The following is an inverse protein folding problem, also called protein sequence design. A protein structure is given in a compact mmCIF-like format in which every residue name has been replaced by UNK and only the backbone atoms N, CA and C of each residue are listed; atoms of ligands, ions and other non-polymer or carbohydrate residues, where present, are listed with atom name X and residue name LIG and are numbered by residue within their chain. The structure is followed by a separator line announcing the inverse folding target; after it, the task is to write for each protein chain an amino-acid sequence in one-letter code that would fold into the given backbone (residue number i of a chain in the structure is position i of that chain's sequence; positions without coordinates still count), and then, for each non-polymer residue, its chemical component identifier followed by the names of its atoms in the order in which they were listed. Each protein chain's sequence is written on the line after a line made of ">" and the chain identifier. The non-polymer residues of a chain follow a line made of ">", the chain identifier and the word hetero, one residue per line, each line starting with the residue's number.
data_IF_682251226734
#
_entry.id   IF_682251226734
#
_cell.length_a   1.000
_cell.length_b   1.000
_cell.length_c   1.000
_cell.angle_alpha   90.00
_cell.angle_beta   90.00
_cell.angle_gamma   90.00
#
_symmetry.space_group_name_H-M   'P 1'
#
loop_
_entity.id
_entity.type
_entity.pdbx_description
1 polymer ?
#
# COMPACT_ATOMS: atom_id res chain seq x y z
N UNK A 1 34.48 -31.73 -55.55
CA UNK A 1 34.10 -32.65 -54.96
C UNK A 1 32.62 -32.01 -54.28
N UNK A 2 31.62 -32.30 -54.77
CA UNK A 2 30.82 -33.07 -54.90
C UNK A 2 29.41 -33.08 -54.47
N UNK A 3 28.61 -32.38 -55.27
CA UNK A 3 27.32 -31.65 -55.26
C UNK A 3 26.45 -32.42 -55.19
N UNK A 4 26.11 -33.80 -54.68
CA UNK A 4 25.23 -34.70 -54.88
C UNK A 4 24.62 -34.79 -53.72
N UNK A 5 23.50 -34.66 -53.15
CA UNK A 5 22.99 -34.92 -51.89
C UNK A 5 21.39 -35.16 -51.61
N UNK A 6 20.69 -33.92 -52.41
CA UNK A 6 19.28 -33.20 -52.28
C UNK A 6 18.73 -33.79 -53.40
N UNK A 7 18.71 -34.22 -54.10
CA UNK A 7 17.86 -34.86 -55.40
C UNK A 7 17.47 -36.57 -54.10
N UNK A 8 18.63 -37.19 -54.06
CA UNK A 8 17.49 -38.20 -53.23
C UNK A 8 16.80 -38.40 -51.89
N UNK A 9 16.51 -36.93 -51.61
CA UNK A 9 15.49 -36.99 -50.48
C UNK A 9 14.66 -36.77 -50.87
N UNK A 10 14.18 -35.86 -52.12
CA UNK A 10 12.80 -35.44 -52.09
C UNK A 10 12.11 -36.65 -53.07
N UNK A 11 12.78 -37.44 -53.53
CA UNK A 11 11.93 -38.99 -54.16
C UNK A 11 11.79 -40.08 -52.97
N UNK A 12 12.71 -39.96 -51.64
CA UNK A 12 11.93 -40.80 -50.63
C UNK A 12 10.81 -40.16 -50.10
N UNK A 13 10.40 -39.03 -49.71
CA UNK A 13 9.54 -38.77 -48.87
C UNK A 13 8.63 -38.17 -49.88
N UNK A 14 8.37 -38.18 -51.40
CA UNK A 14 7.36 -38.37 -51.88
C UNK A 14 6.71 -39.68 -52.22
N UNK A 15 7.63 -40.90 -52.42
CA UNK A 15 7.60 -42.47 -52.32
C UNK A 15 7.06 -42.65 -51.27
N UNK A 16 7.02 -42.31 -49.81
CA UNK A 16 7.03 -42.43 -48.48
C UNK A 16 4.97 -41.91 -48.28
N UNK A 17 4.89 -41.19 -48.86
CA UNK A 17 3.58 -39.85 -49.11
C UNK A 17 2.13 -40.83 -50.30
N UNK A 18 3.32 -41.32 -51.54
CA UNK A 18 2.18 -42.07 -52.42
C UNK A 18 2.10 -43.31 -51.84
N UNK A 19 3.32 -44.28 -50.72
CA UNK A 19 2.74 -45.11 -50.37
C UNK A 19 1.39 -45.50 -49.10
N UNK A 20 1.84 -44.08 -48.26
CA UNK A 20 0.67 -43.80 -47.18
C UNK A 20 -0.61 -43.78 -48.00
N UNK A 21 -0.92 -42.88 -49.19
CA UNK A 21 -1.84 -43.00 -49.87
C UNK A 21 -2.52 -44.00 -50.24
N UNK A 22 -1.84 -44.91 -51.25
CA UNK A 22 -2.20 -46.28 -51.46
C UNK A 22 -2.39 -47.07 -50.42
N UNK A 23 -1.97 -47.02 -49.10
CA UNK A 23 -2.73 -48.47 -48.06
C UNK A 23 -3.67 -47.84 -47.42
N UNK A 24 -4.32 -46.44 -47.33
CA UNK A 24 -5.27 -45.60 -46.48
C UNK A 24 -6.64 -45.78 -47.32
N UNK A 25 -6.04 -45.65 -49.12
CA UNK A 25 -7.22 -45.97 -50.21
C UNK A 25 -7.26 -47.39 -49.88
N UNK A 26 -6.83 -48.26 -49.71
CA UNK A 26 -7.32 -49.79 -49.52
C UNK A 26 -7.65 -50.02 -47.99
N UNK A 27 -7.31 -49.06 -47.37
CA UNK A 27 -8.04 -49.16 -46.11
C UNK A 27 -9.50 -48.56 -46.28
N UNK A 28 -9.65 -47.55 -46.96
CA UNK A 28 -10.95 -47.11 -47.34
C UNK A 28 -11.64 -47.94 -48.40
N UNK A 29 -11.31 -48.65 -49.33
CA UNK A 29 -11.91 -49.87 -50.40
C UNK A 29 -12.74 -50.81 -49.24
N UNK A 30 -11.55 -51.19 -48.33
CA UNK A 30 -12.06 -52.59 -47.22
C UNK A 30 -12.81 -51.85 -45.99
N UNK A 31 -12.97 -50.80 -45.62
CA UNK A 31 -14.22 -50.03 -44.79
C UNK A 31 -15.21 -50.39 -45.25
N UNK A 32 -15.08 -49.85 -46.52
CA UNK A 32 -16.60 -50.21 -48.01
C UNK A 32 -16.81 -50.89 -48.47
N UNK A 33 -16.43 -51.82 -48.54
CA UNK A 33 -16.60 -53.44 -49.05
C UNK A 33 -17.90 -54.24 -48.42
N UNK A 34 -18.50 -54.37 -49.24
CA UNK A 34 -19.63 -55.11 -48.46
C UNK A 34 -20.80 -54.31 -48.34
N UNK A 35 -20.64 -53.02 -48.22
CA UNK A 35 -21.98 -52.20 -48.35
C UNK A 35 -22.67 -51.90 -49.58
N UNK A 36 -23.78 -52.71 -50.10
CA UNK A 36 -24.35 -53.03 -51.47
C UNK A 36 -24.71 -51.60 -52.12
N UNK A 37 -24.52 -50.54 -51.54
CA UNK A 37 -24.37 -49.00 -52.25
C UNK A 37 -24.13 -48.18 -51.85
N UNK A 38 -22.41 -47.98 -52.57
CA UNK A 38 -21.51 -47.16 -52.03
C UNK A 38 -21.93 -45.40 -52.61
N UNK A 39 -22.56 -45.66 -53.29
CA UNK A 39 -22.78 -44.30 -53.97
C UNK A 39 -23.95 -44.01 -53.59
N UNK A 40 -25.12 -44.50 -52.71
CA UNK A 40 -26.52 -44.22 -52.28
C UNK A 40 -26.24 -44.18 -50.70
N UNK A 41 -25.53 -44.90 -49.82
CA UNK A 41 -26.10 -44.51 -48.70
C UNK A 41 -24.97 -43.42 -48.00
N UNK A 42 -25.45 -42.54 -47.66
CA UNK A 42 -25.35 -41.01 -46.79
C UNK A 42 -24.60 -41.71 -45.62
N UNK A 43 -24.94 -42.70 -44.79
CA UNK A 43 -23.78 -43.04 -43.98
C UNK A 43 -22.57 -43.55 -44.71
N UNK A 44 -22.31 -44.07 -45.65
CA UNK A 44 -21.03 -44.55 -46.34
C UNK A 44 -19.99 -43.27 -46.92
N UNK A 45 -20.77 -42.15 -47.33
CA UNK A 45 -20.42 -40.81 -47.60
C UNK A 45 -20.19 -40.14 -46.97
N UNK A 46 -20.70 -40.52 -45.29
CA UNK A 46 -20.32 -39.81 -44.17
C UNK A 46 -19.17 -39.99 -43.77
N UNK A 47 -18.93 -41.56 -43.65
CA UNK A 47 -17.86 -41.90 -43.61
C UNK A 47 -16.87 -41.61 -44.17
N UNK A 48 -16.49 -41.35 -45.88
CA UNK A 48 -15.66 -41.41 -46.43
C UNK A 48 -15.31 -40.01 -46.52
N UNK A 49 -16.12 -38.95 -46.30
CA UNK A 49 -16.24 -37.44 -46.23
C UNK A 49 -15.37 -37.34 -44.65
N UNK A 50 -15.73 -38.48 -43.25
CA UNK A 50 -14.88 -37.79 -42.25
C UNK A 50 -13.31 -37.95 -42.62
N UNK A 51 -13.05 -39.22 -43.34
CA UNK A 51 -11.70 -39.56 -43.35
C UNK A 51 -11.03 -39.25 -44.23
N UNK A 52 -11.77 -38.49 -45.24
CA UNK A 52 -10.97 -37.23 -46.54
C UNK A 52 -10.96 -35.99 -45.60
N UNK A 53 -11.68 -35.64 -44.46
CA UNK A 53 -11.44 -34.22 -43.86
C UNK A 53 -10.15 -34.80 -42.69
N UNK A 54 -10.16 -35.75 -42.28
CA UNK A 54 -8.69 -35.70 -41.35
C UNK A 54 -7.43 -36.11 -42.29
N UNK A 55 -8.03 -36.33 -42.94
CA UNK A 55 -6.56 -36.34 -43.84
C UNK A 55 -5.68 -34.76 -44.52
N UNK A 56 -6.86 -33.76 -44.53
CA UNK A 56 -6.63 -32.66 -45.13
C UNK A 56 -6.87 -31.54 -43.97
N UNK A 57 -6.68 -31.63 -42.73
CA UNK A 57 -6.99 -30.92 -41.33
C UNK A 57 -5.94 -29.66 -41.41
N UNK A 58 -6.20 -28.17 -41.88
CA UNK A 58 -4.86 -27.49 -41.54
C UNK A 58 -4.49 -27.27 -40.47
N UNK A 59 -5.60 -27.61 -39.12
CA UNK A 59 -5.40 -27.16 -37.85
C UNK A 59 -3.87 -27.62 -37.35
N UNK A 60 -3.58 -28.95 -37.97
CA UNK A 60 -2.42 -29.85 -37.39
C UNK A 60 -1.09 -28.73 -37.51
N UNK A 61 -1.56 -28.07 -38.96
CA UNK A 61 -0.47 -27.13 -39.87
C UNK A 61 -0.32 -26.18 -39.06
N UNK A 62 -1.01 -25.07 -38.37
CA UNK A 62 -1.62 -24.26 -37.54
C UNK A 62 -0.80 -24.40 -36.79
N UNK A 63 -1.12 -25.42 -35.82
CA UNK A 63 -0.60 -25.51 -34.05
C UNK A 63 0.84 -25.86 -34.25
N UNK A 64 1.01 -26.49 -35.47
CA UNK A 64 2.99 -27.12 -36.00
C UNK A 64 3.48 -25.48 -35.92
N UNK A 65 2.92 -24.56 -36.48
CA UNK A 65 3.78 -23.13 -36.77
C UNK A 65 3.63 -22.41 -35.78
N UNK A 66 2.57 -22.01 -34.70
CA UNK A 66 2.31 -21.51 -33.61
C UNK A 66 3.25 -21.97 -32.22
N UNK A 67 3.64 -23.42 -32.36
CA UNK A 67 4.93 -24.24 -31.25
C UNK A 67 5.95 -23.38 -31.69
N UNK A 68 6.41 -23.32 -33.43
CA UNK A 68 7.61 -22.69 -33.67
C UNK A 68 7.89 -21.25 -33.61
N UNK A 69 6.58 -20.31 -33.33
CA UNK A 69 6.62 -18.94 -33.14
C UNK A 69 6.93 -18.87 -31.66
N UNK A 70 6.27 -19.53 -31.08
CA UNK A 70 6.15 -19.18 -29.36
C UNK A 70 7.68 -19.39 -29.02
N UNK A 71 8.25 -21.03 -29.61
CA UNK A 71 9.38 -20.77 -29.38
C UNK A 71 10.79 -20.18 -29.87
N UNK A 72 10.10 -19.30 -30.63
CA UNK A 72 11.45 -18.74 -31.28
C UNK A 72 11.36 -17.01 -30.81
N UNK A 73 9.72 -16.67 -30.00
CA UNK A 73 10.02 -15.73 -29.34
C UNK A 73 10.39 -15.97 -27.50
N UNK A 74 10.41 -17.34 -27.31
CA UNK A 74 11.40 -17.88 -26.02
C UNK A 74 12.83 -17.28 -25.94
N UNK A 75 13.16 -17.93 -27.39
CA UNK A 75 14.52 -18.20 -27.21
C UNK A 75 14.55 -16.56 -27.73
N UNK A 76 14.19 -15.89 -28.69
CA UNK A 76 14.79 -14.53 -28.55
C UNK A 76 14.88 -13.22 -27.35
N UNK A 77 13.76 -13.61 -26.51
CA UNK A 77 13.59 -12.77 -25.11
C UNK A 77 14.48 -13.46 -24.51
N UNK A 78 15.02 -14.61 -24.30
CA UNK A 78 16.43 -14.89 -23.20
C UNK A 78 17.63 -14.94 -24.13
N UNK A 79 17.74 -14.87 -25.26
CA UNK A 79 19.13 -13.46 -25.88
C UNK A 79 19.04 -12.35 -25.98
N UNK A 80 17.80 -11.60 -25.49
CA UNK A 80 17.53 -10.11 -24.98
C UNK A 80 17.87 -10.12 -23.45
N UNK A 81 17.55 -10.83 -22.85
CA UNK A 81 17.29 -11.04 -21.28
C UNK A 81 19.12 -10.89 -21.13
N UNK A 82 19.87 -12.39 -22.23
CA UNK A 82 21.40 -12.41 -21.72
C UNK A 82 22.33 -10.72 -22.09
N UNK A 83 21.67 -10.13 -23.14
CA UNK A 83 21.94 -9.41 -23.68
C UNK A 83 22.07 -8.45 -22.84
N UNK A 84 20.51 -7.78 -22.10
CA UNK A 84 20.53 -6.69 -21.16
C UNK A 84 21.43 -7.02 -19.78
N UNK A 85 21.83 -8.36 -19.27
CA UNK A 85 22.49 -8.92 -18.18
C UNK A 85 23.75 -8.68 -18.60
N UNK A 86 24.34 -9.11 -19.36
CA UNK A 86 25.93 -8.20 -20.69
C UNK A 86 25.90 -6.62 -20.30
N UNK A 87 24.67 -6.49 -20.78
CA UNK A 87 25.40 -4.54 -20.30
C UNK A 87 25.19 -3.89 -18.83
N UNK A 88 24.59 -5.07 -18.45
CA UNK A 88 24.50 -4.58 -16.77
C UNK A 88 25.46 -5.07 -16.13
N UNK A 89 26.36 -5.66 -16.35
CA UNK A 89 27.49 -6.46 -15.61
C UNK A 89 28.69 -5.63 -16.18
N UNK A 90 29.02 -4.92 -17.26
CA UNK A 90 29.80 -4.05 -17.94
C UNK A 90 30.12 -2.86 -17.01
N UNK A 91 29.00 -1.98 -16.53
CA UNK A 91 28.98 -1.35 -15.56
C UNK A 91 29.82 -1.83 -14.39
N UNK A 92 29.84 -3.17 -13.79
CA UNK A 92 30.26 -3.43 -12.42
C UNK A 92 31.89 -3.33 -12.42
N UNK A 93 33.10 -3.44 -13.45
CA UNK A 93 34.14 -3.70 -13.47
C UNK A 93 34.69 -2.74 -13.55
N UNK A 94 34.66 -1.18 -13.34
CA UNK A 94 35.61 -0.35 -13.31
C UNK A 94 35.86 0.31 -11.73
N UNK A 95 34.99 0.54 -10.86
CA UNK A 95 35.06 1.46 -9.95
C UNK A 95 34.87 0.54 -8.31
N UNK A 96 36.16 -0.30 -8.40
CA UNK A 96 36.32 -0.87 -6.98
C UNK A 96 36.83 -0.40 -5.66
N UNK A 97 37.48 1.39 -5.53
CA UNK A 97 37.27 2.24 -5.09
C UNK A 97 36.44 3.06 -4.82
N UNK A 98 35.34 3.37 -5.30
CA UNK A 98 33.38 3.66 -4.92
C UNK A 98 32.80 3.18 -4.59
N UNK A 99 32.73 1.84 -4.36
CA UNK A 99 32.03 0.64 -3.67
C UNK A 99 32.21 0.71 -2.41
N UNK A 100 33.92 0.57 -1.51
CA UNK A 100 34.02 1.34 -0.57
C UNK A 100 32.96 2.30 0.26
N UNK A 101 33.27 3.46 -0.39
CA UNK A 101 33.12 4.71 0.16
C UNK A 101 31.44 4.85 -0.10
N UNK A 102 30.47 3.91 -1.00
CA UNK A 102 29.22 3.89 -0.81
C UNK A 102 29.08 2.98 0.33
N UNK A 103 29.47 2.14 0.76
CA UNK A 103 29.37 0.67 1.73
C UNK A 103 29.59 1.41 3.19
N UNK A 104 30.19 2.44 3.02
CA UNK A 104 30.67 3.16 4.24
C UNK A 104 29.35 4.22 4.63
N UNK A 105 29.12 5.13 3.48
CA UNK A 105 27.92 6.13 3.13
C UNK A 105 26.57 5.01 4.03
N UNK A 106 26.47 4.44 3.37
CA UNK A 106 25.47 2.94 3.72
C UNK A 106 25.62 2.66 4.92
N UNK A 107 26.55 2.08 5.84
CA UNK A 107 26.58 1.58 6.66
C UNK A 107 26.65 2.43 7.63
N UNK A 108 27.22 4.18 7.51
CA UNK A 108 26.53 5.13 8.24
C UNK A 108 24.75 5.77 8.28
N UNK A 109 24.15 5.35 7.07
CA UNK A 109 22.81 5.18 6.96
C UNK A 109 22.07 3.89 7.62
N UNK A 110 22.88 3.15 7.85
CA UNK A 110 22.33 1.94 8.57
C UNK A 110 22.47 1.46 10.18
N UNK A 111 23.42 2.64 10.49
CA UNK A 111 23.41 2.87 11.78
C UNK A 111 22.24 3.65 12.38
N UNK A 112 21.09 2.92 11.76
CA UNK A 112 20.22 2.96 12.85
C UNK A 112 20.07 2.89 13.53
N UNK A 113 20.50 3.88 14.94
CA UNK A 113 20.00 3.55 16.34
C UNK A 113 19.25 2.45 16.26
N UNK A 114 20.33 1.52 17.53
CA UNK A 114 18.95 0.03 18.03
C UNK A 114 17.73 1.25 18.72
N UNK A 115 16.82 1.38 18.20
CA UNK A 115 15.95 2.40 19.01
C UNK A 115 15.07 1.40 19.44
N UNK A 116 15.32 1.14 21.06
CA UNK A 116 14.93 0.33 21.85
C UNK A 116 13.30 0.12 21.47
N UNK A 117 12.83 -1.41 21.72
CA UNK A 117 11.57 -1.71 21.13
C UNK A 117 10.02 -1.16 21.49
N UNK A 118 10.71 -0.67 22.47
CA UNK A 118 9.64 0.58 23.67
C UNK A 118 9.85 1.79 22.68
N UNK A 119 10.67 2.39 22.33
CA UNK A 119 10.86 4.13 21.90
C UNK A 119 10.16 3.68 20.28
N UNK A 120 10.86 2.33 19.38
CA UNK A 120 9.80 2.10 17.95
C UNK A 120 8.77 1.91 18.28
N UNK A 121 7.85 1.83 19.05
CA UNK A 121 6.59 1.15 19.28
C UNK A 121 6.14 2.78 19.49
N UNK A 122 6.53 3.71 20.66
CA UNK A 122 6.01 5.31 20.85
C UNK A 122 6.28 5.61 19.04
N UNK A 123 6.98 5.68 18.65
CA UNK A 123 7.37 6.87 17.23
C UNK A 123 5.94 6.03 16.26
N UNK A 124 5.62 4.81 15.86
CA UNK A 124 4.99 4.00 15.54
C UNK A 124 3.57 4.89 15.58
N UNK A 125 2.95 4.82 16.87
CA UNK A 125 1.96 5.47 17.41
C UNK A 125 1.67 6.80 17.40
N UNK A 126 2.63 7.01 17.77
CA UNK A 126 2.83 8.70 17.67
C UNK A 126 2.45 9.92 16.38
N UNK A 127 3.03 8.93 15.21
CA UNK A 127 2.96 9.27 14.11
C UNK A 127 3.87 10.44 13.57
N UNK A 128 4.53 10.67 14.41
CA UNK A 128 5.58 11.81 14.19
C UNK A 128 6.82 12.15 13.52
N UNK A 129 6.80 10.75 12.88
CA UNK A 129 8.07 10.80 11.75
C UNK A 129 7.51 10.74 10.03
N UNK A 130 7.83 11.61 9.43
CA UNK A 130 7.53 11.40 7.91
C UNK A 130 7.21 10.09 7.28
N UNK A 131 8.16 9.18 7.82
CA UNK A 131 8.03 8.08 7.06
C UNK A 131 6.52 6.90 7.36
N UNK A 132 6.02 7.30 8.54
CA UNK A 132 4.66 6.63 9.50
C UNK A 132 3.61 7.44 8.37
N UNK A 133 3.73 8.93 8.23
CA UNK A 133 2.63 9.61 8.30
C UNK A 133 1.80 9.30 7.01
N UNK A 134 2.57 8.45 5.86
CA UNK A 134 1.57 8.04 4.59
C UNK A 134 0.86 6.55 5.33
N UNK A 135 1.41 6.08 6.14
CA UNK A 135 0.92 4.93 6.46
C UNK A 135 -0.61 4.81 7.33
N UNK A 136 -1.49 4.17 7.32
CA UNK A 136 -2.51 4.33 7.76
C UNK A 136 -2.21 3.91 9.61
N UNK A 137 -3.25 4.15 10.39
CA UNK A 137 -3.05 3.66 12.03
C UNK A 137 -3.32 2.51 12.26
N UNK A 138 -3.93 1.84 11.24
CA UNK A 138 -4.92 -0.03 11.39
C UNK A 138 -2.38 -0.64 11.60
N UNK A 139 -2.02 -0.03 10.18
CA UNK A 139 -0.70 -0.64 9.56
C UNK A 139 0.27 -0.34 10.96
N UNK A 140 -0.02 0.83 11.90
CA UNK A 140 1.50 1.16 12.56
C UNK A 140 0.93 0.32 13.69
N UNK A 141 -0.92 0.00 14.19
CA UNK A 141 -0.62 -0.59 15.10
C UNK A 141 -0.59 -2.01 15.29
N UNK A 142 -0.69 -2.74 13.88
CA UNK A 142 -0.43 -3.56 13.29
C UNK A 142 1.24 -4.19 13.53
N UNK A 143 2.29 -3.61 13.27
CA UNK A 143 3.77 -3.24 13.79
C UNK A 143 3.80 -3.32 15.31
N UNK A 144 3.25 -2.16 15.44
CA UNK A 144 4.15 -2.10 17.19
C UNK A 144 3.48 -3.18 17.95
N UNK A 145 1.88 -4.17 17.82
CA UNK A 145 1.80 -5.54 18.03
C UNK A 145 2.68 -6.17 18.05
N UNK A 146 3.11 -6.64 16.76
CA UNK A 146 4.54 -7.98 16.73
C UNK A 146 5.47 -6.78 17.82
N UNK A 147 6.13 -5.87 18.04
CA UNK A 147 7.28 -5.40 18.77
C UNK A 147 6.65 -5.90 20.24
N UNK A 148 5.52 -6.38 20.62
CA UNK A 148 5.50 -6.35 21.96
C UNK A 148 4.95 -7.95 22.01
N UNK A 149 6.84 -7.95 22.99
CA UNK A 149 6.92 -9.20 23.30
C UNK A 149 6.09 -10.04 24.54
N UNK A 150 6.20 -8.96 26.01
CA UNK A 150 5.80 -9.64 26.51
C UNK A 150 4.23 -8.88 27.17
N UNK A 151 2.88 -9.57 27.42
CA UNK A 151 1.51 -9.45 27.65
C UNK A 151 1.47 -9.62 29.03
N UNK A 152 1.16 -8.29 29.45
CA UNK A 152 0.68 -8.21 31.18
C UNK A 152 -0.94 -8.79 31.07
N UNK A 153 -1.36 -9.96 31.34
CA UNK A 153 -2.63 -9.89 31.59
C UNK A 153 -3.95 -8.65 32.34
N UNK A 154 -4.48 -8.05 31.43
CA UNK A 154 -5.13 -7.07 31.94
C UNK A 154 -6.45 -7.68 33.16
N UNK A 155 -5.96 -7.16 34.09
CA UNK A 155 -7.05 -7.10 35.20
C UNK A 155 -7.15 -5.52 36.04
N UNK A 156 -8.07 -5.54 36.99
CA UNK A 156 -8.14 -4.37 37.55
C UNK A 156 -7.52 -3.87 38.27
N UNK A 157 -6.61 -4.62 39.04
CA UNK A 157 -6.02 -4.14 39.94
C UNK A 157 -4.44 -3.88 39.29
N UNK A 158 -4.02 -3.90 38.07
CA UNK A 158 -2.88 -3.72 37.34
C UNK A 158 -3.37 -2.20 36.61
N UNK A 159 -4.75 -2.56 36.08
CA UNK A 159 -5.20 -1.11 35.62
C UNK A 159 -5.10 -0.30 36.83
N UNK A 160 -5.87 -0.08 37.84
CA UNK A 160 -5.54 0.74 38.56
C UNK A 160 -3.66 1.12 39.02
N UNK A 161 -2.96 0.27 39.53
CA UNK A 161 -1.40 0.38 39.37
C UNK A 161 -1.05 1.35 38.19
N UNK A 162 -1.70 0.78 36.68
CA UNK A 162 -1.29 1.62 35.17
C UNK A 162 -1.91 3.17 35.93
N UNK A 163 -3.04 3.45 36.19
CA UNK A 163 -3.87 4.54 36.22
C UNK A 163 -3.16 5.63 37.25
N UNK A 164 -2.95 4.70 38.34
CA UNK A 164 -1.69 5.65 39.60
C UNK A 164 -0.60 6.03 39.03
N UNK A 165 0.26 5.26 37.79
CA UNK A 165 1.39 5.48 37.84
C UNK A 165 1.19 6.64 36.65
N UNK A 166 0.11 6.42 35.99
CA UNK A 166 -0.06 7.23 34.33
C UNK A 166 -0.11 8.97 35.51
N UNK A 167 -1.02 8.95 36.32
CA UNK A 167 -1.50 10.26 37.18
C UNK A 167 -0.41 11.05 37.61
N UNK A 168 0.59 10.24 38.22
CA UNK A 168 1.81 10.27 38.75
C UNK A 168 3.15 10.88 37.60
N UNK A 169 2.64 10.62 36.84
CA UNK A 169 3.95 10.97 35.74
C UNK A 169 2.97 11.90 35.07
N UNK A 170 2.13 12.07 34.73
CA UNK A 170 1.44 13.60 34.45
C UNK A 170 1.93 14.87 35.25
N UNK A 171 1.15 14.51 36.64
CA UNK A 171 1.41 15.03 37.67
C UNK A 171 3.17 15.42 38.20
N UNK A 172 3.99 14.65 38.09
CA UNK A 172 5.35 15.37 37.76
C UNK A 172 6.13 16.14 36.68
N UNK A 173 5.32 15.53 35.53
CA UNK A 173 5.49 16.78 34.41
C UNK A 173 4.52 17.98 34.37
N UNK A 174 4.01 17.91 34.64
CA UNK A 174 3.11 19.37 35.22
C UNK A 174 3.69 20.10 36.36
N UNK A 175 3.78 19.71 37.17
CA UNK A 175 5.18 19.94 38.48
C UNK A 175 6.63 20.39 37.43
N UNK A 176 7.13 19.61 36.93
CA UNK A 176 8.12 19.82 35.93
C UNK A 176 8.12 21.14 35.54
N UNK A 177 7.01 21.38 34.17
CA UNK A 177 6.72 22.63 33.72
C UNK A 177 6.27 23.91 34.67
N UNK A 178 5.28 23.62 35.53
CA UNK A 178 5.60 24.48 36.31
C UNK A 178 6.93 25.18 37.19
N UNK A 179 7.59 24.22 37.49
CA UNK A 179 8.52 24.89 38.17
C UNK A 179 9.70 25.33 37.31
N UNK A 180 9.68 24.98 35.80
CA UNK A 180 10.32 25.58 34.79
C UNK A 180 9.35 26.87 34.63
N UNK A 181 8.38 27.36 34.24
CA UNK A 181 7.25 28.43 34.19
C UNK A 181 7.79 29.15 35.51
N UNK A 182 8.26 28.63 36.41
CA UNK A 182 8.33 29.40 38.35
C UNK A 182 9.83 29.80 37.96
N UNK A 183 10.72 28.96 36.96
CA UNK A 183 12.06 29.67 37.27
C UNK A 183 12.02 30.66 36.03
N UNK A 184 11.84 30.88 34.80
CA UNK A 184 11.73 31.16 33.79
C UNK A 184 10.36 32.85 34.09
N UNK A 185 10.31 33.04 35.23
CA UNK A 185 9.29 33.56 35.90
C UNK A 185 8.52 34.15 34.66
N UNK A 186 7.72 32.86 33.95
CA UNK A 186 6.58 33.07 33.12
C UNK A 186 5.62 32.39 33.88
N UNK A 187 4.56 33.25 35.18
CA UNK A 187 4.08 32.67 35.96
C UNK A 187 2.16 33.25 35.31
N UNK A 188 1.49 31.90 35.55
CA UNK A 188 0.29 32.27 34.86
C UNK A 188 -0.16 32.78 35.79
N UNK A 189 -1.46 33.88 35.44
CA UNK A 189 -2.51 35.11 35.78
C UNK A 189 -2.95 34.74 37.48
N UNK A 190 -3.21 33.65 37.36
CA UNK A 190 -3.95 32.75 38.46
C UNK A 190 -3.07 32.86 39.44
N UNK A 191 -1.78 32.16 39.55
CA UNK A 191 -0.33 31.68 40.33
C UNK A 191 0.30 33.35 40.84
N UNK A 192 -0.17 34.40 39.61
CA UNK A 192 0.29 35.52 39.74
C UNK A 192 -0.21 36.39 40.77
N UNK A 193 -1.70 35.89 41.03
CA UNK A 193 -2.65 36.41 41.88
C UNK A 193 -2.70 35.48 43.06
N UNK A 194 -2.46 34.55 43.09
CA UNK A 194 -1.95 33.82 44.23
C UNK A 194 -0.18 34.38 44.96
N UNK A 195 0.17 34.53 44.41
CA UNK A 195 2.30 35.06 44.60
C UNK A 195 1.69 36.26 45.12
N UNK A 196 1.61 37.51 44.33
CA UNK A 196 0.80 38.86 44.65
C UNK A 196 -0.37 39.44 45.26
N UNK A 197 -1.01 38.48 45.52
CA UNK A 197 -2.29 38.47 46.61
C UNK A 197 -1.91 39.41 47.84
N UNK A 198 -2.15 40.48 47.53
CA UNK A 198 -1.93 41.08 48.23
C UNK A 198 -1.01 42.61 48.74
N UNK A 199 -0.47 42.94 47.21
CA UNK A 199 0.36 44.24 47.18
C UNK A 199 -0.14 45.28 46.06
N UNK A 200 -1.26 45.32 46.04
CA UNK A 200 -1.58 46.50 45.45
C UNK A 200 -1.69 47.62 46.67
N UNK A 201 -0.85 47.95 46.72
CA UNK A 201 -0.76 49.24 47.72
C UNK A 201 -2.15 50.03 46.75
N UNK A 202 -3.05 50.36 47.39
CA UNK A 202 -3.60 51.60 47.13
C UNK A 202 -2.86 52.62 47.35
N UNK A 203 -2.53 53.40 46.35
CA UNK A 203 -2.33 54.47 46.30
C UNK A 203 -2.92 55.37 47.40
N UNK A 204 -2.60 55.81 48.38
CA UNK A 204 -3.39 56.87 49.02
C UNK A 204 -3.83 58.33 48.27
N UNK A 205 -3.17 58.05 47.18
CA UNK A 205 -3.79 59.25 46.80
C UNK A 205 -4.68 58.93 45.38
N UNK A 206 -4.96 58.04 45.46
CA UNK A 206 -6.18 57.86 44.18
C UNK A 206 -7.44 57.96 44.30
N UNK A 207 -7.46 58.81 45.49
CA UNK A 207 -9.02 59.44 46.04
C UNK A 207 -8.61 60.89 46.06
N UNK A 208 -8.89 61.72 44.98
CA UNK A 208 -9.66 63.48 45.04
C UNK A 208 -9.32 63.66 43.59
N UNK A 209 -8.99 63.41 42.72
CA UNK A 209 -9.18 64.25 40.77
C UNK A 209 -10.21 63.22 40.03
N UNK A 210 -11.34 63.11 40.91
CA UNK A 210 -12.52 62.95 39.86
C UNK A 210 -13.67 63.70 40.26
N UNK A 211 -13.74 65.40 39.86
CA UNK A 211 -15.10 65.91 40.04
C UNK A 211 -15.96 65.47 38.67
N UNK A 212 -16.82 64.61 39.01
CA UNK A 212 -17.86 64.35 37.91
C UNK A 212 -18.80 65.96 38.17
N UNK A 213 -18.23 66.48 37.00
CA UNK A 213 -18.98 67.81 36.75
C UNK A 213 -20.32 66.93 36.20
N UNK A 214 -21.79 67.66 37.17
CA UNK A 214 -22.86 67.17 37.05
C UNK A 214 -22.94 68.16 35.73
N UNK A 215 -23.01 68.06 34.44
CA UNK A 215 -24.05 68.38 33.92
C UNK A 215 -25.44 68.19 33.59
N UNK A 216 -25.86 68.84 33.62
CA UNK A 216 -27.64 69.25 33.65
C UNK A 216 -28.33 68.40 32.61
N UNK A 217 -29.38 67.84 32.76
CA UNK A 217 -30.27 66.93 32.03
C UNK A 217 -30.48 67.48 30.92
N UNK A 218 -30.14 67.50 29.85
CA UNK A 218 -30.40 67.71 28.19
C UNK A 218 -31.50 66.37 27.98
N UNK A 219 -33.10 67.04 28.25
CA UNK A 219 -33.97 66.66 27.79
C UNK A 219 -33.71 66.60 25.67
N UNK A 220 -33.05 65.35 25.26
CA UNK A 220 -33.51 64.89 23.73
C UNK A 220 -33.63 63.77 23.54
N UNK A 221 -34.83 63.63 22.47
CA UNK A 221 -35.65 62.18 22.31
C UNK A 221 -34.65 61.52 21.16
N UNK A 222 -34.65 60.13 21.32
CA UNK A 222 -34.19 59.20 20.14
C UNK A 222 -33.77 58.14 20.28
N UNK A 223 -34.92 57.07 19.40
CA UNK A 223 -34.56 56.04 18.53
C UNK A 223 -33.00 55.19 19.05
N UNK A 224 -32.67 53.73 19.41
CA UNK A 224 -33.67 52.65 19.17
C UNK A 224 -33.26 51.16 19.76
N UNK A 225 -33.93 50.14 19.64
CA UNK A 225 -33.16 48.88 19.99
C UNK A 225 -31.90 48.33 19.91
N UNK A 226 -32.16 47.51 21.19
CA UNK A 226 -31.19 46.11 21.15
C UNK A 226 -31.69 45.19 21.74
N UNK A 227 -32.92 44.32 21.94
CA UNK A 227 -32.70 42.73 21.86
C UNK A 227 -32.00 42.01 23.46
N UNK A 228 -33.17 41.78 24.30
CA UNK A 228 -32.82 40.42 24.94
C UNK A 228 -31.94 39.31 24.58
N UNK A 229 -31.16 39.08 25.35
CA UNK A 229 -30.82 37.30 25.78
C UNK A 229 -31.60 36.81 26.01
N UNK A 230 -31.85 35.63 24.86
CA UNK A 230 -32.42 33.81 25.36
C UNK A 230 -31.58 32.72 24.60
N UNK A 231 -30.97 32.66 25.52
CA UNK A 231 -30.34 31.12 25.67
C UNK A 231 -31.16 29.95 24.85
N UNK A 232 -29.88 29.25 24.15
CA UNK A 232 -30.28 28.25 22.84
C UNK A 232 -29.83 26.96 23.79
N UNK A 233 -30.80 26.51 24.98
CA UNK A 233 -30.87 24.85 25.10
C UNK A 233 -30.45 24.05 23.97
N UNK A 234 -29.67 23.51 23.21
CA UNK A 234 -29.47 22.64 22.72
C UNK A 234 -30.54 20.83 23.15
N UNK A 235 -31.53 20.70 22.68
CA UNK A 235 -32.21 19.48 22.98
C UNK A 235 -31.52 18.76 21.94
N UNK A 236 -30.42 17.63 22.38
CA UNK A 236 -30.03 16.42 21.66
C UNK A 236 -31.42 15.51 21.49
N UNK A 237 -30.98 15.64 20.05
CA UNK A 237 -32.00 14.56 19.36
C UNK A 237 -31.85 12.97 20.04
N UNK A 238 -32.59 12.19 20.59
CA UNK A 238 -32.99 10.53 20.98
C UNK A 238 -33.15 10.39 19.47
N UNK A 239 -31.91 9.88 18.79
CA UNK A 239 -32.26 8.44 17.50
C UNK A 239 -32.76 6.93 18.48
N UNK A 240 -33.87 6.99 17.90
CA UNK A 240 -34.57 5.74 17.61
C UNK A 240 -33.77 4.36 17.84
N UNK A 241 -34.33 3.77 18.49
CA UNK A 241 -34.29 2.04 19.03
C UNK A 241 -34.73 1.69 17.97
N UNK A 242 -34.14 0.70 17.03
CA UNK A 242 -34.23 -0.33 16.21
C UNK A 242 -34.91 -1.62 16.58
N UNK A 243 -35.63 -2.22 15.84
CA UNK A 243 -36.41 -3.62 16.28
C UNK A 243 -35.15 -4.68 16.78
#
# INVERSE_FOLDING_TARGET
>A
MGKKGTAAKATQKDQKKAEKKKKTEQKMKDATFGLKNKNKSKVVQNKINQLKNSMNDPGSQRAAQENKARKAQKAAEEEARREMELMFKSVKKKDNDNQKHLQVEQKEEKKVVKVDAKTRIRQLLEGTLPEFADRTLEDRIEEARTLVEKKTKMNEEVFKKWLDKKNKRQMEQEKKDKAERWRKNRYTGKEIWFKFKVQTQDEEDAVDMYEKTSEPPSEDEGEEEEVQEVAQEGEAAAVDVTL
#
